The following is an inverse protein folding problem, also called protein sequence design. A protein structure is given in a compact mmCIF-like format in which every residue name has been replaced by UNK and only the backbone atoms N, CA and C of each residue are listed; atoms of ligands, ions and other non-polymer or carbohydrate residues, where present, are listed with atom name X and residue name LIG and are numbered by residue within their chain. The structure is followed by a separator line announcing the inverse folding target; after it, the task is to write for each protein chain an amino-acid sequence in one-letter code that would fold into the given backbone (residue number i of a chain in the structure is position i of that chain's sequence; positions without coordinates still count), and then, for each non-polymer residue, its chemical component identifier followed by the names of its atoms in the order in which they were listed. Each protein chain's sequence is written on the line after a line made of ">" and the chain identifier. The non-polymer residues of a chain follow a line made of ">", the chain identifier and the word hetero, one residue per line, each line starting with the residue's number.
data_IF_434653762687
#
_entry.id   IF_434653762687
#
_cell.length_a   1.000
_cell.length_b   1.000
_cell.length_c   1.000
_cell.angle_alpha   90.00
_cell.angle_beta   90.00
_cell.angle_gamma   90.00
#
_symmetry.space_group_name_H-M   'P 1'
#
loop_
_entity.id
_entity.type
_entity.pdbx_description
1 polymer ?
#
# COMPACT_ATOMS: atom_id res chain seq x y z
N UNK A 1 21.73 6.68 46.25
CA UNK A 1 23.26 6.11 45.49
C UNK A 1 22.85 6.25 44.21
N UNK A 2 23.20 7.02 42.96
CA UNK A 2 22.91 7.23 41.75
C UNK A 2 22.91 6.03 40.98
N UNK A 3 21.64 6.01 40.43
CA UNK A 3 21.19 4.42 39.47
C UNK A 3 22.96 4.50 38.01
N UNK A 4 23.11 2.90 38.15
CA UNK A 4 23.98 3.07 37.50
C UNK A 4 23.33 2.92 35.77
N UNK A 5 23.72 3.90 35.30
CA UNK A 5 23.69 4.26 33.67
C UNK A 5 23.85 3.11 33.27
N UNK A 6 23.43 1.93 32.40
CA UNK A 6 24.33 1.32 32.02
C UNK A 6 25.00 1.80 30.97
N UNK A 7 26.31 1.46 30.51
CA UNK A 7 27.48 2.20 29.84
C UNK A 7 27.57 1.58 28.86
N UNK A 8 26.53 1.56 27.50
CA UNK A 8 26.25 0.89 26.22
C UNK A 8 27.21 1.56 25.25
N UNK A 9 28.63 0.20 25.53
CA UNK A 9 29.50 0.72 24.57
C UNK A 9 29.09 1.43 23.37
N UNK A 10 29.95 2.61 23.42
CA UNK A 10 30.07 3.72 21.95
C UNK A 10 29.51 2.99 20.50
N UNK A 11 30.46 2.06 20.29
CA UNK A 11 30.26 0.92 19.37
C UNK A 11 28.54 0.49 19.09
N UNK A 12 28.48 -0.23 20.47
CA UNK A 12 27.12 -0.62 20.03
C UNK A 12 25.84 0.12 20.24
N UNK A 13 25.98 1.10 20.29
CA UNK A 13 24.71 2.54 20.31
C UNK A 13 24.98 3.05 19.22
N UNK A 14 26.30 2.89 18.59
CA UNK A 14 26.11 3.20 17.33
C UNK A 14 25.35 2.59 15.89
N UNK A 15 25.81 0.99 16.41
CA UNK A 15 25.28 0.34 15.61
C UNK A 15 24.21 0.06 15.30
N UNK A 16 23.03 0.42 16.86
CA UNK A 16 22.20 0.21 16.83
C UNK A 16 21.19 1.60 16.17
N UNK A 17 21.82 2.61 16.49
CA UNK A 17 21.24 3.97 15.63
C UNK A 17 21.24 3.25 14.16
N UNK A 18 22.62 2.91 13.46
CA UNK A 18 22.45 2.43 12.17
C UNK A 18 21.33 1.89 12.07
N UNK A 19 21.34 0.44 12.48
CA UNK A 19 20.36 -0.40 12.35
C UNK A 19 18.65 0.31 12.00
N UNK A 20 18.58 1.07 13.27
CA UNK A 20 17.38 1.69 13.29
C UNK A 20 16.92 2.65 12.17
N UNK A 21 18.09 3.54 11.73
CA UNK A 21 17.69 4.78 10.42
C UNK A 21 17.91 3.79 9.43
N UNK A 22 18.29 2.67 9.18
CA UNK A 22 18.00 1.74 8.13
C UNK A 22 16.67 1.08 7.87
N UNK A 23 16.43 0.52 9.08
CA UNK A 23 14.84 0.51 9.36
C UNK A 23 14.27 1.23 8.50
N UNK A 24 14.23 2.53 9.55
CA UNK A 24 13.37 4.05 8.78
C UNK A 24 13.51 4.42 7.25
N UNK A 25 14.61 4.27 6.92
CA UNK A 25 14.86 4.56 5.51
C UNK A 25 14.24 3.33 4.73
N UNK A 26 14.38 1.61 5.03
CA UNK A 26 13.49 1.12 4.43
C UNK A 26 11.93 1.37 3.93
N UNK A 27 11.39 1.31 4.91
CA UNK A 27 9.90 1.85 5.52
C UNK A 27 9.85 3.45 4.42
N UNK A 28 10.10 4.45 4.72
CA UNK A 28 9.65 5.56 3.61
C UNK A 28 9.88 5.15 1.92
N UNK A 29 11.08 4.54 1.82
CA UNK A 29 11.10 3.71 0.74
C UNK A 29 9.92 3.01 -0.03
N UNK A 30 9.17 2.35 0.99
CA UNK A 30 7.81 1.46 1.13
C UNK A 30 7.04 2.38 1.06
N UNK A 31 6.74 3.35 1.40
CA UNK A 31 6.18 4.71 1.62
C UNK A 31 5.69 5.43 0.13
N UNK A 32 6.71 5.21 -0.49
CA UNK A 32 7.10 5.99 -1.69
C UNK A 32 6.39 5.39 -2.71
N UNK A 33 7.27 4.09 -2.79
CA UNK A 33 6.28 2.97 -4.00
C UNK A 33 4.72 2.62 -3.71
N UNK A 34 4.05 3.16 -2.35
CA UNK A 34 2.53 2.70 -2.23
C UNK A 34 2.40 4.42 -3.07
N UNK A 35 3.23 5.22 -2.52
CA UNK A 35 2.57 6.25 -3.43
C UNK A 35 2.32 6.25 -4.58
N UNK A 36 3.39 5.91 -5.23
CA UNK A 36 3.57 6.13 -6.78
C UNK A 36 2.53 4.81 -7.42
N UNK A 37 1.75 4.23 -6.82
CA UNK A 37 0.63 2.84 -7.35
C UNK A 37 -0.61 3.65 -6.82
N UNK A 38 -0.51 5.02 -6.21
CA UNK A 38 -1.98 5.47 -6.00
C UNK A 38 -2.25 6.68 -6.26
N UNK A 39 -2.96 6.41 -7.36
CA UNK A 39 -3.41 7.61 -8.53
C UNK A 39 -3.42 9.10 -7.64
N UNK A 40 -4.19 9.29 -5.96
CA UNK A 40 -4.60 10.19 -5.73
C UNK A 40 -3.74 10.85 -4.44
N UNK A 41 -2.48 9.58 -4.49
CA UNK A 41 -1.50 9.73 -3.41
C UNK A 41 -0.25 10.45 -4.51
N UNK A 42 0.05 10.49 -5.53
CA UNK A 42 1.17 10.93 -5.96
C UNK A 42 1.35 12.77 -6.69
N UNK A 43 0.68 13.43 -5.86
CA UNK A 43 0.91 14.91 -6.02
C UNK A 43 0.87 15.37 -4.74
N UNK A 44 0.37 14.46 -3.66
CA UNK A 44 -0.03 15.21 -2.32
C UNK A 44 0.95 15.19 -1.20
N UNK A 45 1.33 15.78 -0.56
CA UNK A 45 1.77 15.79 0.70
C UNK A 45 1.35 15.02 2.03
N UNK A 46 0.25 13.85 1.54
CA UNK A 46 -0.17 13.06 1.90
C UNK A 46 0.72 12.62 3.20
N UNK A 47 -0.04 12.21 4.37
CA UNK A 47 0.56 12.05 5.83
C UNK A 47 0.44 10.31 5.93
N UNK A 48 1.24 9.69 6.54
CA UNK A 48 1.64 7.67 6.12
C UNK A 48 0.40 7.56 6.93
N UNK A 49 -0.65 7.78 7.47
CA UNK A 49 -1.54 7.81 8.11
C UNK A 49 -3.07 7.59 6.79
N UNK A 50 -3.16 8.76 5.99
CA UNK A 50 -3.34 9.56 4.66
C UNK A 50 -3.46 8.53 3.96
N UNK A 51 -1.98 7.74 3.68
CA UNK A 51 -1.46 7.29 2.49
C UNK A 51 -1.94 5.79 2.58
N UNK A 52 -2.30 5.31 4.06
CA UNK A 52 -2.50 3.98 4.72
C UNK A 52 -4.06 3.88 4.12
N UNK A 53 -4.89 4.85 4.38
CA UNK A 53 -6.06 5.07 4.25
C UNK A 53 -6.50 4.87 2.57
N UNK A 54 -6.32 5.65 1.90
CA UNK A 54 -6.35 5.77 0.30
C UNK A 54 -5.92 4.72 -0.10
N UNK A 55 -4.83 3.85 0.67
CA UNK A 55 -4.31 2.18 -0.06
C UNK A 55 -5.70 1.66 -0.04
N UNK A 56 -5.69 1.37 1.16
CA UNK A 56 -7.15 0.48 1.26
C UNK A 56 -8.52 0.85 0.38
N UNK A 57 -9.06 2.06 0.33
CA UNK A 57 -10.15 2.73 -0.17
C UNK A 57 -9.26 2.14 -1.76
N UNK A 58 -8.38 2.56 -2.30
CA UNK A 58 -8.03 2.03 -3.79
C UNK A 58 -8.32 0.47 -4.18
N UNK A 59 -7.79 -0.51 -3.19
CA UNK A 59 -7.99 -1.49 -3.15
C UNK A 59 -9.31 -2.25 -3.23
N UNK A 60 -10.52 -1.75 -2.61
CA UNK A 60 -11.81 -1.67 -2.55
C UNK A 60 -12.45 -0.91 -3.99
N UNK A 61 -11.78 -0.74 -4.21
CA UNK A 61 -12.35 0.05 -5.70
C UNK A 61 -12.10 -0.74 -6.67
N UNK A 62 -10.78 -0.98 -6.74
CA UNK A 62 -10.30 -1.76 -7.45
C UNK A 62 -11.30 -3.46 -7.69
N UNK A 63 -11.57 -4.15 -6.31
CA UNK A 63 -11.89 -4.98 -6.53
C UNK A 63 -13.46 -5.02 -6.97
N UNK A 64 -14.17 -4.20 -6.92
CA UNK A 64 -15.47 -3.78 -7.22
C UNK A 64 -15.29 -3.09 -8.71
N UNK A 65 -14.63 -2.74 -8.92
CA UNK A 65 -14.72 -2.19 -10.78
C UNK A 65 -14.13 -3.43 -11.38
N UNK A 66 -13.20 -4.75 -10.85
CA UNK A 66 -12.80 -6.08 -11.26
C UNK A 66 -14.13 -6.91 -11.42
N UNK A 67 -15.04 -6.96 -9.94
CA UNK A 67 -16.35 -7.89 -9.81
C UNK A 67 -17.49 -6.97 -11.45
N UNK A 68 -17.31 -5.76 -11.24
CA UNK A 68 -18.56 -5.62 -12.09
C UNK A 68 -17.99 -5.72 -13.85
N UNK A 69 -16.39 -5.70 -14.40
CA UNK A 69 -16.19 -6.31 -15.62
C UNK A 69 -16.03 -7.63 -15.82
N UNK A 70 -16.02 -8.45 -14.53
CA UNK A 70 -16.48 -10.26 -14.52
C UNK A 70 -17.87 -10.15 -14.81
N UNK A 71 -18.83 -9.75 -13.87
CA UNK A 71 -20.32 -9.93 -13.90
C UNK A 71 -20.99 -9.30 -15.53
N UNK A 72 -19.84 -8.06 -16.14
CA UNK A 72 -20.58 -7.92 -17.31
C UNK A 72 -20.01 -8.95 -18.15
N UNK A 73 -19.10 -9.14 -17.80
CA UNK A 73 -18.71 -10.81 -18.90
C UNK A 73 -19.79 -11.80 -18.71
N UNK A 74 -20.62 -11.88 -17.51
CA UNK A 74 -21.74 -12.96 -17.23
C UNK A 74 -22.47 -12.99 -18.40
N UNK A 75 -22.43 -11.57 -19.78
CA UNK A 75 -23.34 -12.23 -20.66
C UNK A 75 -23.09 -13.36 -21.36
N UNK A 76 -24.02 -14.40 -21.72
CA UNK A 76 -24.47 -15.21 -22.27
C UNK A 76 -26.22 -15.28 -23.01
N UNK A 77 -26.02 -15.36 -24.24
CA UNK A 77 -26.16 -14.98 -25.31
C UNK A 77 -27.33 -14.58 -26.34
N UNK A 78 -27.23 -13.40 -26.93
CA UNK A 78 -28.14 -12.97 -28.12
C UNK A 78 -27.86 -13.58 -29.03
N UNK A 79 -28.09 -15.26 -29.70
CA UNK A 79 -29.95 -15.50 -30.22
C UNK A 79 -29.89 -16.64 -30.04
N UNK A 80 -31.27 -17.30 -30.29
CA UNK A 80 -31.87 -18.33 -31.17
C UNK A 80 -32.45 -17.53 -32.33
N UNK A 81 -31.64 -18.41 -33.41
CA UNK A 81 -31.90 -17.46 -34.85
C UNK A 81 -33.46 -18.29 -34.54
N UNK A 82 -35.15 -17.98 -34.83
CA UNK A 82 -36.16 -18.70 -35.06
C UNK A 82 -36.80 -17.60 -36.37
N UNK A 83 -36.40 -17.89 -37.93
CA UNK A 83 -37.36 -17.45 -38.54
C UNK A 83 -37.17 -18.65 -39.78
N UNK A 84 -37.23 -20.16 -39.50
CA UNK A 84 -37.53 -21.03 -40.60
C UNK A 84 -38.91 -20.82 -41.27
N UNK A 85 -38.80 -20.70 -42.26
CA UNK A 85 -39.68 -20.91 -43.45
C UNK A 85 -41.42 -20.45 -43.34
#
# INVERSE_FOLDING_TARGET
>A
MSGLREFVPPARRMAHILSEQKRREKINSGFEELKSVIPECAQNTDSKASILRKAVDRILELEDELRKYTDDFRYEPRDPVEHEE
#
